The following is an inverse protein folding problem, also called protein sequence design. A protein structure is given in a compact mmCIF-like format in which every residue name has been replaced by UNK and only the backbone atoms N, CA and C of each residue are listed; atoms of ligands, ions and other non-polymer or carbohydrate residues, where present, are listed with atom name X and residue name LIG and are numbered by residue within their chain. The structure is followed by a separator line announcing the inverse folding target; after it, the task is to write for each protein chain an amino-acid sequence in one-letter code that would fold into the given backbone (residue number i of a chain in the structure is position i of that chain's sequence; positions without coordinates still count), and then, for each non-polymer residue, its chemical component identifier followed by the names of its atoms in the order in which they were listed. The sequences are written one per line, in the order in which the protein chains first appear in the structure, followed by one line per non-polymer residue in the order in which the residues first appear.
data_IF_546700498834
#
_entry.id   IF_546700498834
#
_cell.length_a   1.000
_cell.length_b   1.000
_cell.length_c   1.000
_cell.angle_alpha   90.00
_cell.angle_beta   90.00
_cell.angle_gamma   90.00
#
_symmetry.space_group_name_H-M   'P 1'
#
loop_
_entity.id
_entity.type
_entity.pdbx_description
1 polymer ?
#
# COMPACT_ATOMS: atom_id res chain seq x y z
N UNK A 1 3.48 -0.70 7.42
CA UNK A 1 3.43 0.24 7.26
C UNK A 1 2.17 0.81 8.20
N UNK A 2 1.84 2.24 8.53
CA UNK A 2 1.10 2.77 8.77
C UNK A 2 0.05 2.87 7.98
N UNK A 3 -1.53 2.52 8.20
CA UNK A 3 -2.60 2.89 7.97
C UNK A 3 -3.49 3.88 8.87
N UNK A 4 -3.91 4.43 8.34
CA UNK A 4 -4.75 5.48 9.60
C UNK A 4 -5.48 6.28 8.61
N UNK A 5 -6.70 6.95 9.72
CA UNK A 5 -7.23 8.65 9.09
C UNK A 5 -6.20 9.27 9.60
N UNK A 6 -6.40 10.17 8.36
CA UNK A 6 -5.45 11.87 8.78
C UNK A 6 -6.28 12.73 9.76
N UNK A 7 -5.67 13.37 10.63
CA UNK A 7 -6.28 14.33 11.77
C UNK A 7 -5.76 15.45 11.04
N UNK A 8 -5.57 16.47 11.93
CA UNK A 8 -5.98 18.42 11.40
C UNK A 8 -4.40 18.32 11.55
N UNK A 9 -3.64 17.39 12.61
CA UNK A 9 -2.17 17.86 13.31
C UNK A 9 -0.93 16.47 12.52
N UNK A 10 -0.91 16.57 11.16
CA UNK A 10 -0.43 15.53 11.26
C UNK A 10 1.05 15.59 11.21
N UNK A 11 1.64 14.70 11.38
CA UNK A 11 3.95 15.15 11.07
C UNK A 11 3.81 15.54 9.20
N UNK A 12 4.13 15.82 8.54
CA UNK A 12 4.49 16.39 7.51
C UNK A 12 6.07 15.58 7.33
N UNK A 13 6.53 15.56 5.61
CA UNK A 13 7.99 15.10 5.59
C UNK A 13 8.97 15.91 5.96
N UNK A 14 9.13 17.42 6.17
CA UNK A 14 9.97 18.31 6.36
C UNK A 14 9.76 18.70 7.73
N UNK A 15 8.68 17.71 8.48
CA UNK A 15 8.59 18.14 10.53
C UNK A 15 9.72 17.25 10.70
N UNK A 16 9.79 15.72 10.24
CA UNK A 16 9.93 14.79 10.36
C UNK A 16 11.54 14.85 10.03
N UNK A 17 12.19 15.04 8.98
CA UNK A 17 13.34 15.43 8.53
C UNK A 17 14.07 16.57 9.38
N UNK A 18 13.33 17.32 10.14
CA UNK A 18 13.96 18.10 11.03
C UNK A 18 13.88 17.97 11.98
N UNK A 19 13.11 17.41 12.27
CA UNK A 19 13.06 16.34 13.97
C UNK A 19 14.34 15.37 13.85
N UNK A 20 15.11 14.65 12.82
CA UNK A 20 16.03 13.93 13.08
C UNK A 20 17.17 15.30 12.96
N UNK A 21 17.41 16.07 11.73
CA UNK A 21 18.54 16.39 12.07
C UNK A 21 18.80 17.57 13.13
N UNK A 22 18.13 17.86 13.83
CA UNK A 22 18.36 18.44 14.90
C UNK A 22 18.35 17.67 16.57
N UNK A 23 17.90 16.40 16.25
CA UNK A 23 17.99 15.32 17.79
C UNK A 23 18.53 14.00 18.14
N UNK A 24 19.23 13.47 16.49
CA UNK A 24 19.93 12.00 16.42
C UNK A 24 18.94 10.86 16.28
N UNK A 25 17.96 11.18 16.97
CA UNK A 25 16.84 9.84 16.58
C UNK A 25 15.66 10.85 17.59
N UNK A 26 14.36 9.80 17.06
CA UNK A 26 13.09 10.69 17.02
C UNK A 26 12.53 10.58 18.72
N UNK A 27 13.50 9.40 19.63
CA UNK A 27 13.30 9.17 21.05
C UNK A 27 13.61 9.57 22.05
N UNK A 28 14.77 10.33 21.48
CA UNK A 28 16.45 10.87 22.81
C UNK A 28 15.86 11.93 23.85
N UNK A 29 14.14 12.55 23.85
CA UNK A 29 14.10 13.43 24.89
C UNK A 29 12.60 13.41 25.42
N UNK A 30 12.37 13.73 26.36
CA UNK A 30 10.93 14.50 27.56
C UNK A 30 11.58 15.56 27.51
N UNK A 31 11.02 16.60 26.31
CA UNK A 31 11.45 17.81 26.26
C UNK A 31 10.13 18.72 26.65
N UNK A 32 10.47 19.36 26.68
CA UNK A 32 9.09 20.50 28.01
C UNK A 32 8.70 21.63 26.82
N UNK A 33 8.62 21.21 25.68
CA UNK A 33 8.21 21.42 24.95
C UNK A 33 7.21 20.68 24.22
N UNK A 34 5.74 20.66 23.59
CA UNK A 34 4.62 19.70 23.90
C UNK A 34 4.82 19.16 22.58
N UNK A 35 4.97 18.07 22.02
CA UNK A 35 5.18 17.21 20.69
C UNK A 35 3.50 17.56 20.02
N UNK A 36 4.24 18.19 18.69
CA UNK A 36 2.35 17.78 18.02
C UNK A 36 1.86 16.53 18.42
N UNK A 37 0.77 16.82 17.82
CA UNK A 37 -0.53 15.24 18.07
C UNK A 37 0.49 14.04 17.06
N UNK A 38 0.46 14.53 16.18
CA UNK A 38 1.05 14.09 14.87
C UNK A 38 2.23 13.21 14.97
N UNK A 39 3.01 14.24 15.65
CA UNK A 39 4.71 13.63 15.91
C UNK A 39 4.66 12.57 17.41
N UNK A 40 3.41 12.78 18.07
CA UNK A 40 3.17 11.57 19.16
C UNK A 40 2.61 10.35 18.74
N UNK A 41 1.63 10.47 17.46
CA UNK A 41 0.97 9.29 16.52
C UNK A 41 2.64 8.38 16.11
N UNK A 42 3.21 9.12 15.32
CA UNK A 42 4.31 8.38 14.45
C UNK A 42 4.93 8.17 15.87
N UNK A 43 5.44 8.44 16.55
CA UNK A 43 6.04 8.25 17.88
C UNK A 43 5.46 6.58 18.63
N UNK A 44 4.50 6.38 18.36
CA UNK A 44 3.87 5.08 19.19
C UNK A 44 3.61 4.29 18.02
N UNK A 45 3.70 5.37 16.70
CA UNK A 45 3.20 3.52 15.65
C UNK A 45 5.11 3.15 15.14
N UNK A 46 6.09 3.86 15.53
CA UNK A 46 7.73 3.21 15.27
C UNK A 46 7.70 2.34 16.62
N UNK A 47 7.21 2.84 17.77
CA UNK A 47 7.23 1.78 19.54
C UNK A 47 6.27 0.60 18.78
N UNK A 48 5.39 1.07 18.45
CA UNK A 48 4.15 -0.54 18.17
C UNK A 48 5.26 -1.29 17.19
N UNK A 49 5.80 -0.84 15.98
CA UNK A 49 6.35 -1.50 15.18
C UNK A 49 7.73 -2.43 15.82
N UNK A 50 8.13 -1.71 16.21
CA UNK A 50 9.71 -2.27 17.06
C UNK A 50 9.15 -3.28 18.46
N UNK A 51 7.96 -3.06 18.56
CA UNK A 51 7.53 -4.16 19.68
C UNK A 51 7.04 -5.45 19.04
N UNK A 52 7.28 -5.20 17.59
CA UNK A 52 6.33 -6.45 16.63
C UNK A 52 7.98 -6.72 16.01
N UNK A 53 9.20 -6.62 16.47
CA UNK A 53 10.66 -7.02 15.89
C UNK A 53 11.09 -5.88 14.54
N UNK A 54 9.94 -5.23 13.93
CA UNK A 54 10.60 -4.18 12.93
C UNK A 54 11.18 -2.55 12.91
N UNK A 55 12.54 -2.85 12.50
CA UNK A 55 13.44 -1.52 12.18
C UNK A 55 12.83 -0.71 11.95
N UNK A 56 12.09 -1.09 10.83
CA UNK A 56 11.74 0.28 9.48
C UNK A 56 10.15 0.15 9.89
N UNK A 57 9.95 1.42 9.33
CA UNK A 57 8.50 2.17 9.52
C UNK A 57 8.40 3.08 8.45
N UNK A 58 7.10 3.32 7.91
CA UNK A 58 6.55 3.90 6.76
C UNK A 58 4.98 4.43 7.12
N UNK A 59 4.58 5.57 7.01
CA UNK A 59 3.49 6.49 6.84
C UNK A 59 3.81 7.39 5.98
N UNK A 60 2.71 7.23 5.14
CA UNK A 60 2.69 8.32 4.43
C UNK A 60 2.65 9.94 4.26
N UNK A 61 1.83 10.27 5.60
CA UNK A 61 2.24 11.37 5.82
C UNK A 61 3.40 12.20 6.17
N UNK A 62 4.54 11.26 6.37
CA UNK A 62 5.78 11.79 6.78
C UNK A 62 7.23 11.39 6.00
N UNK A 63 6.61 10.17 5.29
CA UNK A 63 7.67 9.43 4.66
C UNK A 63 7.52 10.02 2.84
N UNK A 64 6.51 10.32 2.65
CA UNK A 64 6.12 11.14 0.88
C UNK A 64 6.47 12.62 0.93
N UNK A 65 7.47 12.82 0.16
CA UNK A 65 7.50 14.42 -0.09
C UNK A 65 6.52 14.99 -0.80
N UNK A 66 5.62 15.24 -0.44
CA UNK A 66 4.42 15.81 -0.96
C UNK A 66 4.36 17.42 -2.06
N UNK A 67 5.80 18.06 -1.75
CA UNK A 67 6.38 19.31 -2.63
C UNK A 67 6.83 18.74 -3.66
N UNK A 68 7.46 17.75 -3.82
CA UNK A 68 8.23 16.97 -5.08
C UNK A 68 6.70 16.15 -5.73
N UNK A 69 6.40 16.66 -6.90
CA UNK A 69 5.40 16.26 -8.07
C UNK A 69 5.72 14.76 -8.49
N UNK A 70 7.05 14.58 -8.78
CA UNK A 70 7.49 13.40 -9.08
C UNK A 70 7.29 12.29 -8.18
N UNK A 71 8.26 12.67 -6.97
CA UNK A 71 7.68 11.94 -6.19
C UNK A 71 6.80 11.49 -5.60
N UNK A 72 5.43 12.19 -5.91
CA UNK A 72 4.34 12.48 -4.84
C UNK A 72 3.41 11.49 -6.33
N UNK A 73 3.55 11.45 -7.42
CA UNK A 73 2.91 10.89 -8.49
C UNK A 73 3.56 9.36 -8.18
N UNK A 74 5.00 8.96 -8.24
CA UNK A 74 5.41 7.72 -8.16
C UNK A 74 4.90 7.02 -6.68
N UNK A 75 4.53 7.74 -5.80
CA UNK A 75 4.48 7.12 -3.99
C UNK A 75 2.84 6.91 -4.33
N UNK A 76 1.91 7.25 -5.41
CA UNK A 76 0.67 7.73 -5.25
C UNK A 76 0.46 6.12 -6.19
N UNK A 77 1.05 6.11 -7.00
CA UNK A 77 1.24 5.03 -8.51
C UNK A 77 1.82 3.41 -7.78
N UNK A 78 2.30 3.49 -6.60
CA UNK A 78 3.16 3.00 -5.91
C UNK A 78 2.02 2.24 -4.70
N UNK A 79 1.55 3.01 -4.52
CA UNK A 79 1.00 2.65 -2.90
C UNK A 79 0.22 1.25 -2.48
N UNK A 80 -0.25 1.13 -3.60
CA UNK A 80 -1.28 -0.79 -3.55
C UNK A 80 0.00 -1.69 -2.92
N UNK A 81 1.25 -1.48 -4.10
CA UNK A 81 2.03 -2.57 -4.25
C UNK A 81 3.09 -2.50 -2.78
N UNK A 82 3.17 -1.09 -2.26
CA UNK A 82 4.26 -0.76 -0.75
C UNK A 82 3.15 -1.85 -0.03
N UNK A 83 1.93 -1.42 0.04
CA UNK A 83 0.69 -2.20 1.18
C UNK A 83 0.86 -3.60 1.00
N UNK A 84 0.86 -4.44 -0.09
CA UNK A 84 0.56 -5.56 -0.75
C UNK A 84 2.38 -6.23 -0.04
N UNK A 85 3.27 -5.20 -0.26
CA UNK A 85 4.80 -5.81 -0.08
C UNK A 85 5.18 -5.47 1.39
N UNK A 86 4.81 -5.10 2.38
CA UNK A 86 4.62 -4.69 3.55
C UNK A 86 4.52 -5.95 4.34
N UNK A 87 5.95 -6.00 5.27
CA UNK A 87 5.86 -6.99 6.76
C UNK A 87 4.64 -7.04 7.27
N UNK A 88 4.02 -5.75 8.02
CA UNK A 88 2.67 -5.62 8.13
C UNK A 88 2.35 -4.44 7.97
N UNK A 89 0.95 -4.15 7.98
CA UNK A 89 0.12 -3.50 7.83
C UNK A 89 -0.03 -3.05 9.30
N UNK A 90 0.30 -1.75 10.04
CA UNK A 90 -0.71 -1.68 11.34
C UNK A 90 -1.46 -0.79 11.21
N UNK A 91 -2.98 -0.75 11.60
CA UNK A 91 -4.12 0.05 10.95
C UNK A 91 -4.18 0.80 12.71
N UNK A 92 -4.42 1.70 12.67
CA UNK A 92 -4.76 3.14 13.85
C UNK A 92 -5.86 3.55 13.61
N UNK A 93 -6.87 2.86 14.63
CA UNK A 93 -8.39 3.53 14.84
C UNK A 93 -8.84 4.70 15.42
N UNK A 94 -8.18 5.57 15.04
CA UNK A 94 -8.21 7.27 16.33
C UNK A 94 -9.70 7.31 16.73
N UNK A 95 -10.70 6.93 16.30
CA UNK A 95 -11.91 7.13 16.56
C UNK A 95 -12.62 5.61 17.47
N UNK A 96 -11.86 4.06 17.60
CA UNK A 96 -12.31 3.21 18.44
C UNK A 96 -11.28 3.61 19.71
N UNK A 97 -12.30 3.55 21.11
CA UNK A 97 -11.38 3.67 21.95
C UNK A 97 -11.39 2.23 22.78
N UNK A 98 -12.03 1.06 22.52
CA UNK A 98 -11.81 0.19 23.49
C UNK A 98 -11.68 -1.10 22.14
N UNK A 99 -11.33 -2.20 22.96
CA UNK A 99 -10.74 -3.46 22.39
C UNK A 99 -11.90 -4.28 20.93
N UNK A 100 -13.13 -3.74 20.68
CA UNK A 100 -13.82 -4.19 20.19
C UNK A 100 -14.24 -3.15 18.98
N UNK A 101 -13.93 -3.81 17.81
CA UNK A 101 -14.28 -3.45 16.18
C UNK A 101 -15.13 -2.43 16.23
N UNK A 102 -15.30 -1.17 16.59
CA UNK A 102 -16.00 0.02 16.40
C UNK A 102 -16.78 -0.24 15.05
N UNK A 103 -17.70 -1.17 14.67
CA UNK A 103 -19.07 -0.97 13.73
C UNK A 103 -18.88 0.71 12.86
N UNK A 104 -18.76 1.84 13.37
CA UNK A 104 -18.54 2.99 12.97
C UNK A 104 -17.29 3.60 12.47
N UNK A 105 -16.12 2.97 12.87
CA UNK A 105 -14.57 4.05 12.41
C UNK A 105 -14.75 4.53 11.35
N UNK A 106 -14.41 5.99 11.26
CA UNK A 106 -14.67 6.22 9.56
C UNK A 106 -12.95 5.88 8.96
N UNK A 107 -12.36 5.36 9.33
CA UNK A 107 -11.20 4.36 8.46
C UNK A 107 -12.10 3.64 7.84
N UNK A 108 -13.33 2.85 8.08
CA UNK A 108 -13.86 1.57 6.89
C UNK A 108 -14.49 2.70 5.77
N UNK A 109 -14.57 3.84 6.00
CA UNK A 109 -15.52 5.01 4.57
C UNK A 109 -14.56 6.03 4.30
N UNK A 110 -12.83 5.65 4.56
CA UNK A 110 -12.26 6.63 3.58
C UNK A 110 -12.07 5.90 2.80
N UNK A 111 -11.45 6.14 1.39
CA UNK A 111 -11.20 5.58 -0.30
C UNK A 111 -9.91 5.19 -0.64
N UNK A 112 -8.82 5.80 0.25
CA UNK A 112 -7.62 4.81 0.12
C UNK A 112 -7.47 3.83 1.20
N UNK A 113 -8.30 3.88 1.95
CA UNK A 113 -8.00 2.61 3.67
C UNK A 113 -8.85 1.09 2.45
N UNK A 114 -9.00 1.35 1.66
CA UNK A 114 -9.50 -0.05 0.48
C UNK A 114 -8.27 -0.87 0.11
N UNK A 115 -7.55 -0.03 -0.42
CA UNK A 115 -6.38 -0.89 -0.51
C UNK A 115 -5.71 -0.90 0.43
N UNK A 116 -5.73 -0.21 1.81
CA UNK A 116 -4.71 -0.56 2.89
C UNK A 116 -5.54 -1.48 3.66
N UNK A 117 -6.55 -2.28 3.64
CA UNK A 117 -7.30 -3.27 3.57
C UNK A 117 -6.73 -4.24 2.74
N UNK A 118 -7.02 -4.26 1.39
CA UNK A 118 -6.91 -5.48 0.88
C UNK A 118 -5.22 -5.80 -0.12
N UNK A 119 -4.82 -4.73 -0.03
CA UNK A 119 -3.24 -5.01 -0.57
C UNK A 119 -2.32 -5.67 0.34
N UNK A 120 -2.37 -5.86 1.77
CA UNK A 120 -1.60 -6.25 3.05
C UNK A 120 -1.72 -7.61 2.86
N UNK A 121 -0.63 -8.70 3.12
CA UNK A 121 -0.75 -9.98 3.81
C UNK A 121 -1.22 -9.98 5.07
N UNK A 122 -0.26 -9.02 6.13
CA UNK A 122 -0.84 -9.56 6.91
C UNK A 122 -1.09 -8.10 7.94
N UNK A 123 -2.20 -7.91 8.33
CA UNK A 123 -2.98 -7.08 9.18
C UNK A 123 -3.17 -6.60 10.35
N UNK A 124 -2.43 -5.74 11.59
CA UNK A 124 -3.40 -5.38 12.66
C UNK A 124 -3.54 -4.51 13.17
N UNK A 125 -5.21 -4.05 14.06
CA UNK A 125 -5.84 -3.12 14.32
C UNK A 125 -5.36 -2.26 15.75
N UNK A 126 -5.22 -1.66 15.67
CA UNK A 126 -5.12 -0.93 17.39
C UNK A 126 -6.00 0.25 17.42
N UNK A 127 -6.96 0.18 18.68
CA UNK A 127 -7.37 1.71 18.93
C UNK A 127 -7.04 2.76 19.11
N UNK A 128 -7.70 3.93 19.34
CA UNK A 128 -6.89 5.05 19.73
C UNK A 128 -6.08 5.32 20.69
N UNK A 129 -5.73 4.17 21.66
CA UNK A 129 -4.67 4.37 22.75
C UNK A 129 -3.49 3.45 22.10
N UNK A 130 -3.43 3.00 21.21
CA UNK A 130 -2.33 1.97 20.50
C UNK A 130 -2.44 0.77 21.12
N UNK A 131 -3.85 0.42 22.12
CA UNK A 131 -3.91 -1.29 22.07
C UNK A 131 -3.75 -2.30 20.77
N UNK A 132 -3.90 -3.05 20.45
CA UNK A 132 -4.04 -4.02 19.73
C UNK A 132 -5.64 -4.48 20.24
N UNK A 133 -6.38 -4.53 18.76
CA UNK A 133 -8.11 -4.81 19.05
C UNK A 133 -7.55 -6.52 19.27
N UNK A 134 -8.95 -7.24 19.50
CA UNK A 134 -9.15 -8.58 19.54
C UNK A 134 -8.81 -8.84 20.93
N UNK A 135 -8.82 -10.82 21.11
CA UNK A 135 -8.49 -11.11 22.06
C UNK A 135 -6.65 -11.23 22.49
N UNK A 136 -6.94 -10.48 23.73
CA UNK A 136 -5.59 -10.77 24.12
C UNK A 136 -5.72 -12.18 24.86
N UNK A 137 -3.97 -13.02 24.43
CA UNK A 137 -4.12 -14.19 24.75
C UNK A 137 -3.68 -14.04 26.55
N UNK A 138 -3.78 -14.96 27.39
CA UNK A 138 -3.17 -14.00 29.24
C UNK A 138 -1.39 -14.02 28.81
N UNK A 139 -1.23 -14.67 28.00
CA UNK A 139 0.60 -14.72 27.74
C UNK A 139 1.29 -13.31 27.14
N UNK A 140 0.07 -12.49 26.42
CA UNK A 140 0.72 -10.96 25.78
C UNK A 140 1.47 -11.20 24.60
N UNK A 141 1.80 -12.51 23.99
CA UNK A 141 2.43 -12.29 22.81
C UNK A 141 1.74 -12.74 21.91
N UNK A 142 1.31 -12.18 20.98
CA UNK A 142 0.74 -12.92 19.74
C UNK A 142 1.17 -12.01 18.75
N UNK A 143 3.04 -11.74 18.47
CA UNK A 143 3.75 -11.74 17.28
C UNK A 143 2.30 -11.61 16.28
N UNK A 144 2.18 -13.01 16.04
CA UNK A 144 1.84 -13.54 14.78
C UNK A 144 -0.14 -12.88 14.47
N UNK A 145 -0.40 -12.52 15.46
CA UNK A 145 -1.54 -12.36 14.99
C UNK A 145 -2.45 -11.60 13.47
N UNK A 146 -2.78 -12.31 12.89
CA UNK A 146 -3.32 -11.43 11.42
C UNK A 146 -4.73 -11.44 11.80
N UNK A 147 -5.32 -9.86 11.82
CA UNK A 147 -7.10 -10.11 12.25
C UNK A 147 -7.69 -10.09 10.53
N UNK A 148 -6.75 -10.06 9.59
CA UNK A 148 -7.62 -10.05 8.12
C UNK A 148 -7.78 -11.33 7.81
N UNK A 149 -6.68 -12.42 8.23
CA UNK A 149 -7.24 -13.56 8.59
C UNK A 149 -7.58 -14.32 9.40
N UNK A 150 -8.06 -13.74 10.53
CA UNK A 150 -9.16 -14.30 11.62
C UNK A 150 -10.57 -14.49 11.61
N UNK A 151 -10.83 -15.70 11.16
CA UNK A 151 -12.43 -15.87 11.36
C UNK A 151 -13.21 -14.77 11.63
N UNK A 152 -13.41 -14.68 12.64
CA UNK A 152 -14.35 -13.61 13.79
C UNK A 152 -14.18 -12.44 13.20
N UNK A 153 -12.84 -11.61 13.03
CA UNK A 153 -12.57 -10.30 12.63
C UNK A 153 -13.24 -10.43 10.71
N UNK A 154 -13.15 -11.27 10.17
CA UNK A 154 -13.55 -11.23 8.82
C UNK A 154 -14.99 -10.87 8.81
N UNK A 155 -15.55 -12.23 9.61
CA UNK A 155 -17.19 -11.39 9.94
C UNK A 155 -17.38 -10.41 10.39
N UNK A 156 -16.09 -9.39 11.17
CA UNK A 156 -16.48 -8.17 11.41
C UNK A 156 -16.52 -7.46 10.00
N UNK A 157 -15.18 -7.27 9.73
CA UNK A 157 -14.59 -6.58 8.19
C UNK A 157 -15.75 -6.58 7.05
N UNK A 158 -16.33 -8.42 6.80
CA UNK A 158 -17.67 -8.25 5.98
C UNK A 158 -18.60 -7.46 6.20
N UNK A 159 -19.31 -7.36 7.37
CA UNK A 159 -20.48 -6.64 8.26
C UNK A 159 -20.50 -5.36 7.46
N UNK A 160 -19.12 -4.45 8.20
CA UNK A 160 -19.04 -3.03 7.54
C UNK A 160 -18.65 -2.75 6.36
N UNK A 161 -18.34 -3.81 5.53
CA UNK A 161 -17.15 -3.20 3.98
C UNK A 161 -18.44 -3.85 3.22
N UNK A 162 -19.07 -5.10 3.30
CA UNK A 162 -19.03 -5.89 2.21
C UNK A 162 -18.20 -6.61 1.09
N UNK A 163 -17.23 -6.98 1.94
CA UNK A 163 -15.84 -7.64 1.17
C UNK A 163 -16.14 -9.13 2.19
N UNK A 164 -16.15 -10.18 1.39
CA UNK A 164 -15.93 -11.32 1.88
C UNK A 164 -15.41 -11.63 2.31
N UNK A 165 -15.40 -13.03 3.65
CA UNK A 165 -13.98 -13.31 3.99
C UNK A 165 -13.12 -13.84 3.18
N UNK A 166 -13.04 -14.44 2.25
CA UNK A 166 -12.15 -15.31 0.67
C UNK A 166 -11.21 -13.99 0.48
N UNK A 167 -11.97 -12.56 0.43
CA UNK A 167 -10.99 -11.77 -0.46
C UNK A 167 -9.90 -11.18 0.56
N UNK A 168 -10.40 -11.85 2.24
CA UNK A 168 -9.42 -11.21 3.45
C UNK A 168 -8.40 -11.81 3.53
N UNK A 169 -8.74 -13.17 3.15
CA UNK A 169 -7.83 -14.13 2.70
C UNK A 169 -5.61 -13.95 2.38
N UNK A 170 -5.10 -14.34 3.29
CA UNK A 170 -3.50 -14.09 2.44
C UNK A 170 -3.21 -13.87 0.87
N UNK A 171 -4.29 -14.71 0.07
CA UNK A 171 -4.09 -14.57 -1.34
C UNK A 171 -5.41 -14.71 -1.93
N UNK A 172 -6.15 -14.22 -0.91
CA UNK A 172 -7.46 -13.89 -1.77
C UNK A 172 -8.25 -12.95 -2.65
N UNK A 173 -7.40 -11.46 -2.53
CA UNK A 173 -7.62 -10.74 -3.34
C UNK A 173 -6.27 -10.57 -4.37
N UNK A 174 -6.84 -10.28 -5.58
CA UNK A 174 -6.38 -10.11 -6.39
C UNK A 174 -6.36 -8.81 -7.38
N UNK A 175 -5.38 -7.85 -7.58
CA UNK A 175 -5.68 -6.31 -8.46
C UNK A 175 -5.89 -6.80 -10.41
N UNK A 176 -7.23 -6.14 -10.57
CA UNK A 176 -7.51 -6.66 -11.70
C UNK A 176 -9.27 -6.29 -12.25
N UNK A 177 -9.69 -6.77 -13.35
CA UNK A 177 -10.78 -6.09 -13.67
C UNK A 177 -11.49 -7.08 -13.50
N UNK A 178 -11.71 -8.65 -12.66
CA UNK A 178 -12.16 -9.69 -12.22
C UNK A 178 -12.94 -9.24 -10.97
N UNK A 179 -14.76 -9.39 -10.85
CA UNK A 179 -15.18 -9.07 -9.86
C UNK A 179 -15.44 -7.47 -10.16
N UNK A 180 -15.31 -6.62 -10.97
CA UNK A 180 -15.44 -5.56 -11.07
C UNK A 180 -16.28 -4.99 -10.37
N UNK A 181 -17.79 -5.55 -10.47
CA UNK A 181 -18.63 -4.60 -9.84
C UNK A 181 -18.66 -4.73 -8.45
N UNK A 182 -18.18 -5.98 -7.69
CA UNK A 182 -18.20 -6.29 -6.33
C UNK A 182 -17.51 -4.82 -5.82
N UNK A 183 -15.68 -5.25 -7.07
CA UNK A 183 -14.74 -3.80 -6.79
C UNK A 183 -15.04 -2.49 -6.32
N UNK A 184 -16.30 -2.25 -7.40
CA UNK A 184 -16.76 -0.64 -7.59
C UNK A 184 -17.77 -0.66 -6.06
N UNK A 185 -18.72 -2.00 -5.83
CA UNK A 185 -19.32 -1.55 -4.15
C UNK A 185 -19.12 -1.44 -3.01
N UNK A 186 -18.05 -2.16 -3.21
CA UNK A 186 -16.93 -2.20 -2.05
C UNK A 186 -16.37 -0.60 -1.60
N UNK A 187 -16.33 0.39 -2.91
CA UNK A 187 -15.69 1.75 -3.15
C UNK A 187 -16.66 2.54 -2.61
N UNK A 188 -18.43 2.15 -3.16
CA UNK A 188 -19.26 3.32 -3.10
C UNK A 188 -19.64 4.04 -2.11
N UNK A 189 -19.60 3.49 -1.07
CA UNK A 189 -19.78 4.50 0.19
C UNK A 189 -18.34 5.26 0.91
N UNK A 190 -17.74 5.27 -0.01
CA UNK A 190 -16.25 5.78 0.61
C UNK A 190 -15.91 7.25 0.19
N UNK A 191 -15.35 7.69 1.26
CA UNK A 191 -15.56 9.05 0.68
C UNK A 191 -13.82 9.53 0.82
N UNK A 192 -13.17 10.53 -0.06
CA UNK A 192 -11.73 11.03 -0.63
C UNK A 192 -12.38 12.82 0.17
N UNK A 193 -10.56 13.38 0.66
CA UNK A 193 -10.73 14.34 0.74
C UNK A 193 -10.62 14.87 -1.13
N UNK A 194 -9.72 14.81 -1.90
CA UNK A 194 -9.70 15.49 -3.03
C UNK A 194 -10.84 14.65 -3.74
N UNK A 195 -11.19 15.29 -4.81
CA UNK A 195 -12.63 14.67 -5.91
C UNK A 195 -12.16 13.51 -6.51
N UNK A 196 -10.61 13.75 -6.59
CA UNK A 196 -9.77 13.13 -7.78
C UNK A 196 -9.50 11.64 -7.18
N UNK A 197 -8.92 12.01 -6.08
CA UNK A 197 -8.59 10.54 -5.14
C UNK A 197 -10.01 9.06 -5.16
N UNK A 198 -11.29 9.96 -5.36
CA UNK A 198 -12.28 8.78 -5.91
C UNK A 198 -11.89 7.62 -6.71
N UNK A 199 -10.72 8.11 -7.59
CA UNK A 199 -10.40 7.21 -8.73
C UNK A 199 -9.23 6.71 -8.65
N UNK A 200 -8.54 7.87 -8.14
CA UNK A 200 -7.05 7.17 -7.55
C UNK A 200 -6.92 6.32 -6.72
N UNK A 201 -7.69 5.72 -5.86
CA UNK A 201 -7.76 5.16 -4.00
C UNK A 201 -8.69 4.09 -5.38
N UNK A 202 -8.69 3.64 -6.16
CA UNK A 202 -9.39 2.54 -7.53
C UNK A 202 -7.99 1.67 -8.28
N UNK A 203 -7.09 2.54 -8.46
CA UNK A 203 -6.04 2.21 -9.08
C UNK A 203 -5.68 0.78 -9.05
N UNK A 204 -4.89 0.72 -8.08
CA UNK A 204 -4.12 -0.36 -7.07
C UNK A 204 -5.27 -2.16 -7.02
N UNK A 205 -6.53 -1.70 -6.82
CA UNK A 205 -7.67 -2.38 -6.72
C UNK A 205 -7.99 -2.81 -7.97
N UNK A 206 -7.96 -1.84 -9.16
CA UNK A 206 -8.59 -2.38 -10.49
C UNK A 206 -7.48 -2.83 -11.39
N UNK A 207 -5.83 -2.86 -10.68
CA UNK A 207 -4.54 -3.44 -11.44
C UNK A 207 -4.24 -2.40 -12.27
N UNK A 208 -4.97 -0.96 -13.02
CA UNK A 208 -4.92 -0.20 -13.41
C UNK A 208 -3.96 0.75 -13.26
N UNK A 209 -2.98 1.60 -14.18
CA UNK A 209 -1.76 2.81 -14.01
C UNK A 209 -2.56 3.86 -14.96
N UNK A 210 -2.71 5.33 -14.44
CA UNK A 210 -3.15 6.30 -14.87
C UNK A 210 -2.16 7.59 -14.62
N UNK A 211 -1.86 8.49 -15.06
CA UNK A 211 -1.51 9.71 -14.59
C UNK A 211 -2.03 10.06 -13.23
N UNK A 212 -1.14 10.62 -12.21
CA UNK A 212 -1.96 11.58 -11.62
C UNK A 212 -1.75 13.63 -11.65
N UNK A 213 -3.30 14.11 -12.03
CA UNK A 213 -3.27 15.25 -12.13
C UNK A 213 -4.13 15.81 -11.18
N UNK A 214 -3.98 16.43 -10.22
CA UNK A 214 -4.83 16.80 -8.94
C UNK A 214 -4.94 18.22 -9.50
N UNK A 215 -6.27 18.58 -9.28
CA UNK A 215 -7.16 19.74 -10.15
C UNK A 215 -7.78 19.22 -11.25
N UNK A 216 -8.10 18.42 -11.58
CA UNK A 216 -8.92 17.56 -13.01
C UNK A 216 -10.34 17.67 -12.01
N UNK A 217 -10.54 17.08 -10.92
CA UNK A 217 -12.28 16.94 -10.47
C UNK A 217 -12.34 15.48 -10.66
N UNK A 218 -13.93 15.56 -11.33
CA UNK A 218 -14.52 14.56 -11.81
C UNK A 218 -13.55 13.68 -13.33
N UNK A 219 -12.87 14.55 -14.20
CA UNK A 219 -12.23 13.96 -14.76
C UNK A 219 -11.17 12.73 -14.67
N UNK A 220 -11.16 12.84 -13.07
CA UNK A 220 -10.01 11.56 -12.81
C UNK A 220 -10.83 10.26 -12.89
N UNK A 221 -12.05 10.44 -12.58
CA UNK A 221 -13.06 9.11 -12.77
C UNK A 221 -13.45 8.76 -14.24
N UNK A 222 -13.45 9.81 -15.37
CA UNK A 222 -13.97 9.89 -16.63
C UNK A 222 -12.38 9.00 -17.11
N UNK A 223 -11.76 9.36 -16.77
CA UNK A 223 -9.89 8.43 -17.02
C UNK A 223 -9.58 7.15 -16.59
N UNK A 224 -10.36 7.32 -15.48
CA UNK A 224 -10.22 5.69 -14.88
C UNK A 224 -11.30 4.96 -15.64
N UNK A 225 -12.38 5.16 -15.94
CA UNK A 225 -13.30 4.40 -16.49
C UNK A 225 -12.71 4.32 -18.01
N UNK A 226 -12.46 5.05 -18.96
CA UNK A 226 -11.59 4.88 -19.80
C UNK A 226 -10.45 3.60 -20.08
N UNK A 227 -9.93 3.79 -18.90
CA UNK A 227 -8.40 2.86 -18.38
C UNK A 227 -8.81 1.24 -18.88
N UNK A 228 -10.51 1.74 -17.60
CA UNK A 228 -10.75 0.41 -17.09
C UNK A 228 -11.41 -0.37 -18.55
N UNK A 229 -12.27 0.81 -19.25
CA UNK A 229 -12.43 -0.07 -20.65
C UNK A 229 -12.03 -0.57 -21.78
N UNK A 230 -10.39 0.06 -21.85
CA UNK A 230 -9.37 0.26 -23.04
C UNK A 230 -8.79 -1.30 -22.37
N UNK A 231 -8.79 -1.78 -21.03
CA UNK A 231 -7.45 -2.85 -20.70
C UNK A 231 -8.75 -4.11 -20.95
N UNK A 232 -10.05 -4.03 -20.60
CA UNK A 232 -11.23 -4.85 -20.58
C UNK A 232 -11.06 -5.52 -22.23
N UNK A 233 -11.25 -4.25 -22.96
CA UNK A 233 -11.03 -4.50 -24.85
C UNK A 233 -9.93 -5.81 -25.04
N UNK A 234 -8.63 -4.84 -24.34
CA UNK A 234 -7.61 -5.50 -24.53
C UNK A 234 -7.45 -7.25 -24.50
N UNK A 235 -7.50 -7.45 -23.05
CA UNK A 235 -7.67 -9.05 -22.07
C UNK A 235 -8.85 -9.71 -23.56
N UNK A 236 -10.09 -9.06 -23.62
CA UNK A 236 -10.76 -10.10 -24.91
C UNK A 236 -10.21 -10.38 -25.90
N UNK A 237 -9.17 -9.32 -26.34
CA UNK A 237 -9.03 -9.46 -27.87
C UNK A 237 -7.82 -10.94 -27.55
N UNK A 238 -7.01 -10.22 -26.55
CA UNK A 238 -6.15 -11.50 -26.24
C UNK A 238 -6.42 -12.98 -25.93
N UNK A 239 -7.69 -12.62 -25.50
CA UNK A 239 -8.31 -14.01 -25.27
C UNK A 239 -8.24 -14.14 -26.36
N UNK A 240 -9.37 -14.20 -27.24
CA UNK A 240 -10.00 -13.98 -28.46
C UNK A 240 -8.49 -15.20 -29.13
N UNK A 241 -7.49 -14.25 -29.32
CA UNK A 241 -6.59 -14.82 -30.01
C UNK A 241 -5.40 -16.17 -29.59
N UNK A 242 -5.54 -15.99 -28.19
CA UNK A 242 -5.00 -17.54 -27.74
C UNK A 242 -5.69 -18.91 -27.84
N UNK A 243 -7.30 -18.31 -28.35
CA UNK A 243 -7.77 -19.88 -28.53
C UNK A 243 -8.37 -20.11 -27.43
N UNK A 244 -8.81 -19.53 -26.31
CA UNK A 244 -9.09 -19.99 -24.94
C UNK A 244 -10.52 -19.51 -24.77
N UNK A 245 -11.31 -20.86 -24.88
CA UNK A 245 -12.43 -20.66 -24.75
C UNK A 245 -12.77 -20.69 -23.31
N UNK A 246 -12.87 -19.68 -22.33
CA UNK A 246 -13.07 -19.24 -21.24
C UNK A 246 -14.81 -19.45 -20.87
N UNK A 247 -14.96 -21.04 -20.75
CA UNK A 247 -16.45 -21.40 -20.13
C UNK A 247 -16.47 -20.79 -19.09
N UNK A 248 -17.34 -19.36 -18.91
CA UNK A 248 -18.08 -18.31 -17.88
C UNK A 248 -18.35 -17.25 -17.89
N UNK A 249 -19.19 -16.51 -19.19
CA UNK A 249 -19.66 -15.44 -18.91
C UNK A 249 -20.25 -14.83 -17.76
N UNK A 250 -20.03 -13.79 -17.15
CA UNK A 250 -20.72 -13.40 -16.71
C UNK A 250 -20.89 -11.77 -17.58
N UNK A 251 -22.21 -11.48 -18.39
CA UNK A 251 -22.46 -11.00 -19.49
C UNK A 251 -22.18 -9.24 -19.15
N UNK A 252 -20.96 -8.87 -19.29
CA UNK A 252 -21.23 -7.61 -20.11
C UNK A 252 -21.48 -7.85 -21.61
N UNK A 253 -22.87 -8.43 -21.73
CA UNK A 253 -23.32 -8.19 -22.83
C UNK A 253 -24.36 -6.82 -23.36
N UNK A 254 -23.46 -5.72 -24.34
CA UNK A 254 -24.53 -5.09 -25.18
C UNK A 254 -23.52 -3.99 -25.69
N UNK A 255 -22.76 -3.72 -27.36
CA UNK A 255 -22.32 -3.53 -27.64
C UNK A 255 -21.28 -2.94 -27.60
N UNK A 256 -20.04 -3.89 -28.65
CA UNK A 256 -20.51 -3.29 -30.57
C UNK A 256 -19.78 -3.96 -31.01
N UNK A 257 -20.09 -4.70 -32.33
CA UNK A 257 -19.91 -5.49 -32.95
C UNK A 257 -19.47 -4.81 -34.23
N UNK A 258 -17.90 -5.55 -34.35
CA UNK A 258 -16.91 -4.35 -35.50
C UNK A 258 -16.67 -5.66 -36.43
N UNK A 259 -17.65 -6.47 -37.42
CA UNK A 259 -17.56 -7.37 -38.53
C UNK A 259 -16.11 -6.55 -39.15
N UNK A 260 -15.15 -7.77 -39.76
CA UNK A 260 -14.04 -7.91 -40.06
C UNK A 260 -12.33 -7.13 -39.93
N UNK A 261 -11.55 -7.84 -40.34
CA UNK A 261 -11.32 -8.32 -41.33
C UNK A 261 -9.78 -9.73 -41.44
N UNK A 262 -10.33 -10.15 -42.30
CA UNK A 262 -9.50 -11.60 -42.80
C UNK A 262 -8.04 -11.35 -42.90
N UNK A 263 -7.47 -12.42 -42.19
CA UNK A 263 -6.40 -12.71 -43.29
C UNK A 263 -4.62 -11.89 -42.48
N UNK A 264 -3.90 -13.79 -41.80
CA UNK A 264 -2.54 -13.52 -42.56
C UNK A 264 -2.15 -14.92 -41.40
N UNK A 265 -1.60 -15.84 -42.22
CA UNK A 265 -0.97 -16.83 -41.34
C UNK A 265 0.34 -16.70 -41.10
N UNK A 266 0.72 -17.71 -40.31
CA UNK A 266 2.57 -18.02 -40.31
C UNK A 266 3.51 -16.83 -39.74
N UNK A 267 4.49 -17.16 -38.84
CA UNK A 267 5.51 -18.29 -38.53
C UNK A 267 6.42 -17.77 -37.76
N UNK A 268 6.73 -18.29 -36.51
CA UNK A 268 8.21 -18.52 -36.24
C UNK A 268 8.03 -18.71 -34.57
N UNK A 269 8.56 -19.63 -33.99
CA UNK A 269 9.50 -19.02 -33.16
C UNK A 269 9.42 -19.06 -31.72
N UNK A 270 9.56 -19.64 -30.34
CA UNK A 270 9.52 -20.26 -29.39
C UNK A 270 11.49 -20.35 -28.92
N UNK A 271 11.25 -19.37 -27.91
CA UNK A 271 12.38 -19.76 -26.92
C UNK A 271 11.41 -19.79 -25.18
N UNK A 272 11.90 -20.78 -24.73
CA UNK A 272 11.92 -21.05 -23.29
C UNK A 272 12.85 -20.63 -22.49
N UNK A 273 12.76 -20.07 -21.71
CA UNK A 273 13.79 -19.75 -20.64
C UNK A 273 13.32 -20.46 -19.11
N UNK A 274 13.97 -21.67 -18.86
CA UNK A 274 14.56 -21.66 -17.39
C UNK A 274 14.54 -20.78 -16.13
N UNK A 275 13.81 -20.72 -15.28
CA UNK A 275 14.30 -20.39 -13.95
C UNK A 275 14.45 -21.02 -12.67
N UNK A 276 15.89 -20.70 -12.46
CA UNK A 276 16.79 -21.94 -11.40
C UNK A 276 16.08 -20.61 -10.18
N UNK A 277 15.61 -21.34 -9.54
CA UNK A 277 15.38 -21.55 -7.95
C UNK A 277 16.91 -21.32 -6.91
N UNK A 278 17.16 -20.41 -6.41
CA UNK A 278 19.00 -19.99 -5.39
C UNK A 278 18.07 -19.56 -3.72
N UNK A 279 18.48 -20.47 -2.92
CA UNK A 279 18.91 -20.54 -1.62
C UNK A 279 19.78 -19.78 -1.62
N UNK A 280 19.96 -18.82 -0.43
CA UNK A 280 20.56 -18.24 0.02
C UNK A 280 20.90 -17.09 1.48
N UNK A 281 21.84 -17.98 2.33
CA UNK A 281 21.38 -18.18 4.04
C UNK A 281 21.70 -16.76 4.77
N UNK A 282 21.05 -17.79 6.21
CA UNK A 282 20.81 -16.61 7.41
C UNK A 282 22.61 -16.83 8.13
N UNK A 283 23.15 -15.75 8.99
CA UNK A 283 23.57 -15.34 10.21
C UNK A 283 23.26 -14.29 11.21
N UNK A 284 23.65 -14.12 11.63
CA UNK A 284 23.53 -12.97 12.71
C UNK A 284 24.25 -12.10 13.52
N UNK A 285 24.27 -10.92 13.51
CA UNK A 285 25.05 -10.21 14.51
C UNK A 285 24.14 -9.03 15.47
N UNK A 286 24.73 -9.12 16.40
CA UNK A 286 24.33 -9.08 18.07
C UNK A 286 24.98 -7.43 17.98
N UNK A 287 23.98 -6.50 18.59
CA UNK A 287 24.22 -5.26 19.52
C UNK A 287 23.23 -3.75 18.38
N UNK A 288 22.46 -3.32 19.01
CA UNK A 288 21.79 -2.33 18.84
C UNK A 288 21.94 -1.08 18.84
N UNK A 289 21.74 -0.71 17.63
CA UNK A 289 21.60 1.26 17.60
C UNK A 289 20.60 1.28 16.33
N UNK A 290 19.64 1.94 16.52
CA UNK A 290 18.33 2.18 15.61
C UNK A 290 19.08 3.46 14.35
N UNK A 291 19.34 3.05 13.56
CA UNK A 291 19.36 4.00 12.38
C UNK A 291 18.17 4.01 11.74
N UNK A 292 17.60 5.56 11.23
CA UNK A 292 16.93 5.26 10.62
C UNK A 292 17.31 5.86 9.51
N UNK A 293 17.14 5.16 8.02
CA UNK A 293 17.09 5.67 6.90
C UNK A 293 16.04 5.69 6.29
N UNK A 294 15.59 6.93 5.80
CA UNK A 294 14.17 7.36 5.15
C UNK A 294 13.92 6.82 3.60
N UNK A 295 14.34 5.54 3.25
CA UNK A 295 14.52 4.67 2.19
C UNK A 295 13.19 5.16 1.29
N UNK A 296 13.51 6.15 0.36
CA UNK A 296 12.90 5.17 -1.22
C UNK A 296 13.12 4.30 -1.69
N UNK A 297 12.55 3.25 -1.89
CA UNK A 297 13.41 2.68 -2.82
C UNK A 297 14.00 2.22 -3.95
N UNK A 298 15.22 2.22 -4.00
CA UNK A 298 15.39 2.38 -5.57
C UNK A 298 14.88 1.82 -7.02
N UNK A 299 13.83 2.13 -7.54
CA UNK A 299 13.94 1.99 -8.91
C UNK A 299 15.00 0.99 -9.35
N UNK A 300 15.38 -0.51 -9.67
CA UNK A 300 15.61 -1.34 -10.19
C UNK A 300 16.47 -0.96 -11.44
N UNK A 301 17.47 -0.56 -12.07
CA UNK A 301 18.29 -0.03 -12.77
C UNK A 301 19.74 -1.17 -12.84
N UNK A 302 19.84 -2.45 -13.56
CA UNK A 302 20.32 -3.31 -14.35
C UNK A 302 21.82 -2.26 -14.42
N UNK A 303 22.63 -2.75 -13.80
CA UNK A 303 24.09 -2.23 -14.48
C UNK A 303 25.17 -3.20 -14.54
N UNK A 304 25.35 -3.50 -15.67
CA UNK A 304 26.22 -4.36 -15.97
C UNK A 304 27.76 -4.02 -15.87
N UNK A 305 28.64 -4.94 -15.04
CA UNK A 305 30.39 -4.20 -14.83
C UNK A 305 30.86 -3.83 -16.32
N UNK A 306 31.12 -2.54 -16.15
CA UNK A 306 32.26 -1.55 -16.59
C UNK A 306 32.60 -0.34 -16.20
N UNK A 307 33.95 -0.30 -16.11
CA UNK A 307 34.32 0.73 -15.43
C UNK A 307 34.65 2.36 -15.93
N UNK A 308 34.76 3.02 -15.44
CA UNK A 308 34.97 4.74 -15.57
C UNK A 308 33.53 5.91 -15.21
N UNK A 309 33.61 6.84 -14.50
CA UNK A 309 33.41 7.27 -13.15
C UNK A 309 32.67 8.42 -13.47
N UNK A 310 31.40 9.06 -13.04
CA UNK A 310 30.58 9.58 -13.27
C UNK A 310 30.11 10.05 -11.98
N UNK A 311 30.48 11.11 -11.27
CA UNK A 311 30.13 11.98 -10.26
C UNK A 311 28.80 12.40 -10.43
N UNK A 312 27.84 11.85 -9.97
CA UNK A 312 26.46 12.41 -9.62
C UNK A 312 26.46 13.17 -8.16
N UNK A 313 26.48 14.85 -8.38
CA UNK A 313 26.19 15.18 -7.25
C UNK A 313 24.26 15.42 -7.31
N UNK A 314 24.11 15.19 -5.86
CA UNK A 314 23.28 15.00 -5.07
C UNK A 314 23.29 14.88 -3.66
N UNK A 315 23.17 15.83 -3.05
CA UNK A 315 23.91 16.40 -1.54
C UNK A 315 23.38 15.39 -0.27
N UNK A 316 23.51 14.16 0.50
CA UNK A 316 23.40 14.39 1.97
C UNK A 316 24.53 14.00 2.27
N UNK A 317 25.87 14.46 3.05
CA UNK A 317 26.43 14.01 3.81
C UNK A 317 26.19 13.16 5.24
N UNK A 318 27.50 11.81 4.67
CA UNK A 318 27.13 11.47 5.90
C UNK A 318 28.27 11.90 7.20
N UNK A 319 27.85 12.06 8.37
CA UNK A 319 28.23 12.24 9.41
C UNK A 319 29.02 10.74 9.96
N UNK A 320 30.05 10.44 9.10
CA UNK A 320 31.13 8.89 10.17
C UNK A 320 31.26 9.31 11.43
N UNK A 321 30.83 9.33 12.35
CA UNK A 321 31.91 9.47 13.95
C UNK A 321 32.27 7.71 13.83
N UNK A 322 33.58 8.27 13.98
CA UNK A 322 34.68 6.96 14.11
C UNK A 322 34.67 6.77 15.50
N UNK A 323 34.73 4.84 15.66
CA UNK A 323 34.71 4.31 16.91
C UNK A 323 35.61 5.14 17.68
N UNK A 324 35.08 4.27 19.06
CA UNK A 324 35.93 4.02 19.95
C UNK A 324 35.59 2.65 21.01
#
# INVERSE_FOLDING_TARGET
MLSHRWSANETSFMEAERSISHFGTLFQRKDKLGRSEGMKKIQEFCCTANKLGYSWAWADTCCINKTDSSELQESITSMFSWYQNSAITIVHLNDVPDPILGRGSGWFRRGWTLQELLAPTTLRFYSRNWRSLGRADPSGQHWWFNHKADPLWQVAIERVTGIHGEYLSPNGFHPGLEDLHAKLEWAKYRQTTREEDKAYCLMGILGVSMPIMYGEKEKATERLCETVVQLANFRGWLSACAGVSCGSTDAIGNGVAMEGFAGAEHSGGIPIYHFLMGRLPLAPIENSYVAFVLCNPPAERKFGLSGYGARCRGSITAATLLER
#
